data_IF_661908033117
#
_entry.id   IF_661908033117
#
_cell.length_a   1.000
_cell.length_b   1.000
_cell.length_c   1.000
_cell.angle_alpha   90.00
_cell.angle_beta   90.00
_cell.angle_gamma   90.00
#
_symmetry.space_group_name_H-M   'P 1'
#
loop_
_entity.id
_entity.type
_entity.pdbx_description
1 polymer ?
#
# COMPACT_ATOMS: atom_id res chain seq x y z
N UNK A 1 -4.29 -9.59 -24.93
CA UNK A 1 -4.13 -10.48 -23.72
C UNK A 1 -3.22 -9.41 -22.52
N UNK A 2 -3.12 -8.71 -21.48
CA UNK A 2 -2.81 -8.43 -20.61
C UNK A 2 -1.66 -9.03 -19.83
N UNK A 3 -0.82 -8.75 -19.76
CA UNK A 3 0.10 -9.44 -18.52
C UNK A 3 -0.06 -9.03 -16.95
N UNK A 4 -0.56 -9.51 -16.21
CA UNK A 4 -1.25 -9.57 -15.00
C UNK A 4 0.10 -10.27 -13.89
N UNK A 5 1.08 -9.28 -13.00
CA UNK A 5 2.03 -9.03 -11.96
C UNK A 5 0.57 -9.42 -10.98
N UNK A 6 1.31 -10.42 -9.70
CA UNK A 6 0.80 -10.47 -8.67
C UNK A 6 1.75 -10.26 -7.38
N UNK A 7 1.77 -9.20 -7.19
CA UNK A 7 2.61 -8.95 -5.86
C UNK A 7 1.99 -9.26 -4.13
N UNK A 8 2.96 -9.51 -3.83
CA UNK A 8 3.19 -8.87 -2.10
C UNK A 8 3.63 -8.15 -1.30
N UNK A 9 2.69 -7.26 -1.16
CA UNK A 9 3.86 -5.72 -0.70
C UNK A 9 3.64 -5.45 1.06
N UNK A 10 4.78 -4.92 1.57
CA UNK A 10 4.95 -4.99 2.90
C UNK A 10 5.32 -6.16 3.70
N UNK A 11 5.77 -7.10 2.70
CA UNK A 11 5.86 -8.85 3.33
C UNK A 11 7.14 -8.39 4.65
N UNK A 12 7.11 -9.36 6.01
CA UNK A 12 8.11 -9.83 6.59
C UNK A 12 9.75 -10.08 6.03
N UNK A 13 10.61 -9.97 7.14
CA UNK A 13 11.93 -10.14 6.30
C UNK A 13 11.85 -11.94 5.28
N UNK A 14 11.20 -12.40 6.15
CA UNK A 14 11.26 -13.99 5.29
C UNK A 14 10.47 -13.83 4.04
N UNK A 15 9.87 -12.94 3.70
CA UNK A 15 9.19 -12.75 2.69
C UNK A 15 7.42 -13.26 2.82
N UNK A 16 7.42 -13.42 4.04
CA UNK A 16 5.93 -14.19 3.93
C UNK A 16 4.90 -12.92 4.79
N UNK A 17 3.44 -12.92 4.94
CA UNK A 17 2.46 -11.88 4.70
C UNK A 17 2.46 -11.29 3.24
N UNK A 18 3.02 -9.68 3.88
CA UNK A 18 1.95 -8.60 2.61
C UNK A 18 0.61 -8.44 2.26
N UNK A 19 0.63 -7.45 1.67
CA UNK A 19 -0.87 -7.44 1.19
C UNK A 19 -0.62 -7.44 -0.41
N UNK A 20 -1.47 -8.26 -0.63
CA UNK A 20 -1.68 -8.23 -2.38
C UNK A 20 -2.17 -7.51 -3.31
N UNK A 21 -1.40 -6.94 -4.62
CA UNK A 21 -1.21 -6.15 -5.05
C UNK A 21 -1.52 -6.65 -7.08
N UNK A 22 -2.51 -6.46 -7.74
CA UNK A 22 -2.61 -6.94 -8.60
C UNK A 22 -1.69 -5.35 -9.74
N UNK A 23 -1.03 -5.72 -10.69
CA UNK A 23 0.11 -4.93 -11.80
C UNK A 23 0.06 -5.40 -13.03
N UNK A 24 -0.71 -4.34 -13.58
CA UNK A 24 -0.47 -4.34 -15.32
C UNK A 24 0.59 -3.09 -15.72
N UNK A 25 1.76 -3.63 -16.09
CA UNK A 25 2.74 -2.95 -16.67
C UNK A 25 2.73 -2.40 -17.72
N UNK A 26 1.76 -2.73 -18.51
CA UNK A 26 0.93 -2.40 -20.09
C UNK A 26 0.07 -2.26 -19.54
N UNK A 27 -0.55 -1.21 -18.86
CA UNK A 27 -1.84 -0.88 -18.61
C UNK A 27 -2.48 -0.32 -19.40
N UNK A 28 -1.83 0.07 -20.86
CA UNK A 28 -2.46 0.86 -22.23
C UNK A 28 -3.08 -0.20 -22.74
N UNK A 29 -2.82 -2.10 -22.15
CA UNK A 29 -3.30 -2.29 -23.16
C UNK A 29 -5.14 -2.68 -22.80
N UNK A 30 -5.22 -2.28 -21.49
CA UNK A 30 -6.45 -2.31 -20.88
C UNK A 30 -7.29 -1.12 -21.41
N UNK A 31 -8.30 -1.73 -21.67
CA UNK A 31 -9.40 0.11 -22.04
C UNK A 31 -9.68 0.66 -21.10
N UNK A 32 -9.46 2.02 -20.54
CA UNK A 32 -9.85 2.71 -19.27
C UNK A 32 -11.02 2.77 -18.98
N UNK A 33 -12.68 2.13 -19.86
CA UNK A 33 -13.40 1.83 -19.31
C UNK A 33 -13.85 0.18 -19.05
N UNK A 34 -12.60 -0.37 -19.06
CA UNK A 34 -12.70 -1.83 -18.33
C UNK A 34 -11.86 -2.10 -17.35
N UNK A 35 -11.31 -1.43 -16.56
CA UNK A 35 -10.35 -1.41 -16.05
C UNK A 35 -10.72 -1.44 -14.34
N UNK A 36 -12.13 -0.53 -14.41
CA UNK A 36 -12.49 -0.70 -12.61
C UNK A 36 -13.54 -2.24 -12.85
N UNK A 37 -13.83 -2.74 -13.81
CA UNK A 37 -14.40 -4.60 -14.10
C UNK A 37 -13.06 -5.66 -13.72
N UNK A 38 -12.30 -4.66 -14.22
CA UNK A 38 -11.21 -6.02 -14.05
C UNK A 38 -10.74 -6.13 -12.82
N UNK A 39 -10.40 -4.92 -12.08
CA UNK A 39 -10.12 -4.59 -10.05
C UNK A 39 -11.49 -4.99 -9.82
N UNK A 40 -12.18 -5.19 -9.97
CA UNK A 40 -13.75 -5.74 -9.62
C UNK A 40 -13.29 -7.11 -9.49
N UNK A 41 -13.38 -7.87 -10.67
CA UNK A 41 -13.38 -9.28 -10.74
C UNK A 41 -11.54 -10.06 -10.30
N UNK A 42 -10.82 -8.98 -10.09
CA UNK A 42 -9.87 -9.89 -9.52
C UNK A 42 -9.97 -9.85 -7.69
N UNK A 43 -10.52 -8.82 -7.19
CA UNK A 43 -10.45 -8.69 -5.83
C UNK A 43 -9.74 -8.64 -5.24
N UNK A 44 -8.55 -7.78 -5.51
CA UNK A 44 -7.24 -7.18 -4.69
C UNK A 44 -7.84 -5.98 -4.13
N UNK A 45 -7.23 -5.42 -2.76
CA UNK A 45 -7.54 -4.65 -2.60
C UNK A 45 -7.09 -3.65 -3.01
N UNK A 46 -6.13 -3.61 -4.19
CA UNK A 46 -6.09 -2.55 -5.17
C UNK A 46 -5.71 -3.08 -6.79
N UNK A 47 -5.75 -2.73 -7.46
CA UNK A 47 -5.06 -3.00 -8.94
C UNK A 47 -4.01 -1.41 -9.47
N UNK A 48 -3.67 -2.11 -10.05
CA UNK A 48 -2.63 -1.23 -11.10
C UNK A 48 -2.73 -1.30 -12.33
N UNK A 49 -2.75 0.25 -12.58
CA UNK A 49 -2.55 0.30 -14.52
C UNK A 49 -1.60 1.30 -14.36
N UNK A 50 -0.14 0.26 -15.07
CA UNK A 50 0.96 1.45 -15.47
C UNK A 50 0.81 2.02 -17.25
N UNK A 51 0.11 2.62 -17.42
CA UNK A 51 -0.29 3.93 -18.82
C UNK A 51 1.09 3.83 -19.50
N UNK A 52 2.30 4.31 -18.55
CA UNK A 52 3.46 4.51 -19.61
C UNK A 52 4.78 4.47 -18.52
N UNK A 53 5.81 3.05 -18.44
CA UNK A 53 6.26 2.72 -17.88
C UNK A 53 6.91 3.76 -18.08
N UNK A 54 7.85 4.51 -19.18
CA UNK A 54 9.02 5.57 -19.11
C UNK A 54 8.96 6.75 -18.83
N UNK A 55 7.38 7.04 -18.42
CA UNK A 55 7.00 8.34 -16.95
C UNK A 55 6.66 7.72 -15.85
N UNK A 56 6.32 6.64 -15.61
CA UNK A 56 5.36 5.66 -14.39
C UNK A 56 4.24 6.63 -14.28
N UNK A 57 3.52 6.91 -15.51
CA UNK A 57 2.00 7.01 -15.05
C UNK A 57 1.40 5.85 -14.54
N UNK A 58 0.15 6.10 -13.72
CA UNK A 58 -0.21 4.82 -13.33
C UNK A 58 -1.72 5.61 -12.85
N UNK A 59 -2.79 4.29 -12.87
CA UNK A 59 -4.23 4.90 -12.29
C UNK A 59 -4.29 3.49 -11.52
N UNK A 60 -4.90 3.69 -10.08
CA UNK A 60 -5.15 2.91 -9.00
C UNK A 60 -6.26 2.89 -8.90
N UNK A 61 -7.26 1.46 -8.63
CA UNK A 61 -8.14 1.08 -8.46
C UNK A 61 -8.37 -0.28 -7.42
N UNK A 62 -9.42 0.41 -6.38
CA UNK A 62 -10.09 -0.58 -5.83
C UNK A 62 -11.20 -1.34 -6.50
N UNK A 63 -12.12 -2.64 -6.08
CA UNK A 63 -12.78 -3.07 -6.42
C UNK A 63 -14.03 -2.22 -6.67
N UNK A 64 -13.99 -0.91 -5.93
CA UNK A 64 -15.50 -0.14 -5.97
C UNK A 64 -15.18 0.97 -6.76
N UNK A 65 -13.79 1.71 -6.98
CA UNK A 65 -13.31 3.07 -7.13
C UNK A 65 -12.27 3.18 -7.39
N UNK A 66 -11.66 4.24 -8.69
CA UNK A 66 -10.43 4.74 -8.55
C UNK A 66 -10.10 5.26 -7.62
N UNK A 67 -8.91 5.54 -7.16
CA UNK A 67 -7.85 6.04 -6.36
C UNK A 67 -6.72 7.24 -6.90
N UNK A 68 -7.12 8.38 -6.23
CA UNK A 68 -5.94 9.27 -6.88
C UNK A 68 -4.11 9.59 -6.42
N UNK A 69 -4.54 8.28 -4.72
CA UNK A 69 -3.00 7.85 -4.20
C UNK A 69 -3.82 6.58 -3.69
N UNK A 70 -2.50 5.53 -3.34
CA UNK A 70 -2.81 4.78 -2.74
C UNK A 70 -0.78 4.15 -2.13
N UNK A 71 -0.59 4.14 -0.80
CA UNK A 71 0.56 3.51 -0.23
C UNK A 71 1.44 2.53 -1.15
N UNK A 72 0.60 1.12 -0.70
CA UNK A 72 1.30 0.01 -0.94
C UNK A 72 1.14 -0.18 -2.59
N UNK A 73 0.39 -0.01 -3.13
CA UNK A 73 0.54 0.05 -4.67
C UNK A 73 1.50 0.72 -5.30
N UNK A 74 1.47 2.03 -4.77
CA UNK A 74 2.84 2.83 -5.29
C UNK A 74 4.16 2.27 -4.82
N UNK A 75 4.01 1.59 -3.41
CA UNK A 75 5.64 0.82 -3.29
C UNK A 75 5.43 -0.40 -3.91
N UNK A 76 4.65 -0.95 -4.45
CA UNK A 76 4.80 -2.60 -4.80
C UNK A 76 5.16 -2.02 -6.47
N UNK A 77 4.40 -1.17 -7.21
CA UNK A 77 4.56 -0.79 -8.82
C UNK A 77 6.21 -0.03 -8.98
N UNK A 78 6.71 0.34 -7.67
CA UNK A 78 7.94 1.27 -7.90
C UNK A 78 9.19 -0.07 -7.82
N UNK A 79 8.90 -1.33 -6.98
CA UNK A 79 9.43 -2.02 -6.92
C UNK A 79 9.64 -2.81 -8.47
N UNK A 80 8.23 -3.16 -9.01
CA UNK A 80 8.09 -4.10 -10.24
C UNK A 80 8.49 -3.43 -11.09
N UNK A 81 8.59 -1.75 -11.20
CA UNK A 81 9.29 -1.70 -12.42
C UNK A 81 10.93 -1.16 -12.56
N UNK A 82 11.30 -1.38 -11.29
CA UNK A 82 13.40 -1.65 -11.10
C UNK A 82 13.16 -3.10 -10.92
N UNK A 83 12.56 -4.18 -10.80
CA UNK A 83 12.78 -5.40 -11.28
C UNK A 83 12.56 -5.77 -12.71
N UNK A 84 12.03 -4.57 -13.14
CA UNK A 84 12.07 -5.52 -14.71
C UNK A 84 12.70 -4.54 -15.13
N UNK A 85 14.01 -3.67 -14.43
CA UNK A 85 15.29 -2.96 -15.30
C UNK A 85 14.81 -1.38 -15.65
N UNK A 86 13.70 -0.93 -15.15
CA UNK A 86 13.22 0.72 -14.91
C UNK A 86 14.24 1.09 -13.93
N UNK A 87 14.61 2.50 -14.24
CA UNK A 87 15.26 3.41 -13.27
C UNK A 87 13.95 4.25 -13.21
N UNK A 88 13.23 3.87 -12.12
CA UNK A 88 11.98 4.68 -11.31
C UNK A 88 12.68 5.65 -10.23
N UNK A 89 12.70 6.90 -10.17
CA UNK A 89 13.14 7.94 -9.25
C UNK A 89 11.53 8.90 -8.97
N UNK A 90 10.72 8.71 -9.90
CA UNK A 90 8.89 9.50 -9.49
C UNK A 90 8.20 8.47 -10.32
N UNK A 91 6.92 8.09 -9.75
CA UNK A 91 5.85 7.70 -9.62
C UNK A 91 4.71 8.70 -9.95
N UNK A 92 3.55 8.68 -11.00
CA UNK A 92 3.43 9.84 -11.23
C UNK A 92 1.40 9.02 -11.36
N UNK A 93 0.95 8.74 -9.91
CA UNK A 93 -0.80 8.60 -9.70
C UNK A 93 -1.40 9.96 -10.32
N UNK A 94 -2.49 9.88 -10.42
CA UNK A 94 -3.41 11.29 -10.77
C UNK A 94 -2.73 12.19 -9.41
N UNK A 95 -2.42 11.76 -8.08
CA UNK A 95 -2.41 12.38 -7.14
C UNK A 95 -1.85 13.74 -7.30
N UNK A 96 -0.30 12.80 -8.17
CA UNK A 96 1.13 13.91 -8.26
C UNK A 96 1.92 13.27 -8.42
N UNK A 97 3.80 13.87 -8.21
CA UNK A 97 4.43 13.06 -8.16
C UNK A 97 4.95 12.35 -7.05
N UNK A 98 5.08 11.18 -6.94
CA UNK A 98 5.53 10.49 -5.46
C UNK A 98 6.94 10.11 -5.64
N UNK A 99 7.91 10.43 -4.66
CA UNK A 99 9.12 10.29 -4.71
C UNK A 99 9.26 8.38 -4.49
N UNK A 100 10.56 8.26 -5.24
CA UNK A 100 10.44 6.59 -5.34
C UNK A 100 12.24 6.83 -4.22
N UNK A 101 12.63 5.61 -3.22
CA UNK A 101 13.52 5.66 -2.74
C UNK A 101 13.70 4.00 -2.56
N UNK A 102 14.78 3.15 -2.73
CA UNK A 102 15.33 2.07 -2.24
C UNK A 102 16.11 2.17 -1.56
N UNK A 103 16.51 1.04 -0.68
CA UNK A 103 17.33 0.55 0.16
C UNK A 103 17.92 -1.19 0.08
N UNK A 104 18.81 -1.34 0.11
CA UNK A 104 19.81 -2.83 -0.43
C UNK A 104 19.59 -3.21 -1.61
N UNK A 105 19.63 -4.54 -2.34
CA UNK A 105 19.64 -4.53 -3.38
C UNK A 105 18.47 -5.09 -4.49
N UNK A 106 18.60 -5.14 -5.29
CA UNK A 106 17.34 -5.01 -6.72
C UNK A 106 16.35 -5.86 -6.02
N UNK A 107 16.32 -6.99 -5.49
CA UNK A 107 15.00 -7.92 -5.50
C UNK A 107 14.65 -8.43 -4.18
N UNK A 108 16.17 -7.85 -3.30
CA UNK A 108 15.99 -8.12 -1.80
C UNK A 108 15.88 -6.74 -0.43
N UNK A 109 15.91 -5.85 -1.69
CA UNK A 109 15.72 -4.57 -1.00
C UNK A 109 14.43 -4.37 -0.76
N UNK A 110 14.33 -3.02 0.44
CA UNK A 110 13.32 -2.50 0.61
C UNK A 110 13.03 -1.32 -0.86
N UNK A 111 11.64 -0.82 -0.63
CA UNK A 111 11.18 -0.23 -1.49
C UNK A 111 10.39 1.14 -1.08
N UNK A 112 10.67 2.22 -1.01
CA UNK A 112 9.96 3.39 -0.17
C UNK A 112 9.46 4.80 -1.22
N UNK A 113 8.58 5.11 -0.85
CA UNK A 113 7.51 5.88 -1.62
C UNK A 113 7.11 7.27 -0.54
N UNK A 114 7.08 8.49 -0.94
CA UNK A 114 7.10 9.94 -0.23
C UNK A 114 5.58 10.38 -1.01
N UNK A 115 4.78 10.71 0.17
CA UNK A 115 3.61 11.23 -0.28
C UNK A 115 2.82 11.94 0.74
N UNK A 116 2.14 13.14 0.20
CA UNK A 116 1.61 13.93 1.10
C UNK A 116 0.04 12.95 2.52
N UNK A 117 0.08 13.61 3.43
CA UNK A 117 -0.63 12.99 4.23
C UNK A 117 -2.51 13.28 3.83
N UNK A 118 -2.05 14.68 3.49
CA UNK A 118 -3.18 14.69 2.48
C UNK A 118 -4.14 14.02 1.63
N UNK A 119 -3.03 13.21 0.80
CA UNK A 119 -3.88 12.26 -0.43
C UNK A 119 -4.53 11.19 0.20
N UNK A 120 -4.29 10.51 1.12
CA UNK A 120 -4.22 9.37 2.33
C UNK A 120 -6.26 9.71 2.20
N UNK A 121 -7.00 8.63 2.08
CA UNK A 121 -8.23 8.63 2.57
C UNK A 121 -8.29 9.23 4.13
N UNK A 122 -9.43 9.65 4.42
CA UNK A 122 -9.41 10.06 5.60
C UNK A 122 -9.57 9.08 7.15
N UNK A 123 -8.70 8.23 7.00
CA UNK A 123 -7.97 7.54 8.23
C UNK A 123 -8.64 7.96 9.33
N UNK A 124 -9.82 7.25 10.09
CA UNK A 124 -9.90 7.27 11.66
C UNK A 124 -8.61 6.64 12.57
N UNK A 125 -7.73 7.46 13.01
CA UNK A 125 -6.80 6.87 13.42
C UNK A 125 -7.11 6.43 15.24
N UNK A 126 -7.14 5.45 15.84
CA UNK A 126 -7.66 5.15 17.11
C UNK A 126 -6.52 4.91 17.67
N UNK A 127 -6.18 5.19 19.25
CA UNK A 127 -5.02 4.26 19.96
C UNK A 127 -5.68 3.65 20.84
N UNK A 128 -4.68 2.40 20.72
CA UNK A 128 -5.46 1.47 22.13
C UNK A 128 -4.31 1.56 23.21
N UNK A 129 -4.76 1.28 24.38
CA UNK A 129 -3.76 1.41 25.16
C UNK A 129 -3.03 -0.34 25.33
N UNK A 130 -3.61 -1.01 24.87
CA UNK A 130 -2.33 -2.71 24.80
C UNK A 130 -2.83 -3.36 23.23
N UNK A 131 -0.97 -3.20 22.87
CA UNK A 131 -0.91 -3.73 21.31
C UNK A 131 -1.90 -5.23 21.40
N UNK A 132 -2.22 -6.10 21.98
CA UNK A 132 -2.84 -7.23 22.52
C UNK A 132 -4.52 -7.10 21.84
N UNK A 133 -5.01 -5.59 22.56
CA UNK A 133 -6.01 -5.84 22.48
C UNK A 133 -6.48 -5.64 20.82
N UNK A 134 -5.50 -4.64 20.18
CA UNK A 134 -5.37 -4.24 18.80
C UNK A 134 -5.34 -5.81 17.97
N UNK A 135 -4.83 -6.70 18.68
CA UNK A 135 -4.56 -8.38 17.85
C UNK A 135 -5.26 -9.04 18.11
N UNK A 136 -6.62 -8.80 19.00
CA UNK A 136 -7.50 -9.78 19.33
C UNK A 136 -8.66 -9.47 19.16
N UNK A 137 -8.68 -8.50 17.62
CA UNK A 137 -9.96 -8.22 17.35
C UNK A 137 -10.35 -8.94 16.05
N UNK A 138 -12.00 -8.99 16.51
CA UNK A 138 -12.74 -10.26 15.68
C UNK A 138 -13.66 -9.65 14.22
N UNK A 139 -12.92 -8.09 14.17
CA UNK A 139 -13.08 -7.30 13.19
C UNK A 139 -13.60 -5.47 13.83
N UNK A 140 -14.12 -5.12 12.72
CA UNK A 140 -14.59 -3.61 12.92
C UNK A 140 -15.17 -3.31 14.53
N UNK A 141 -14.22 -2.29 15.24
CA UNK A 141 -14.97 -2.06 16.77
C UNK A 141 -16.66 -1.86 16.34
N UNK A 142 -17.80 -2.22 16.93
CA UNK A 142 -18.99 -1.23 17.09
C UNK A 142 -19.34 -1.44 15.65
N UNK A 143 -19.35 -2.39 14.38
CA UNK A 143 -20.25 -2.21 13.32
C UNK A 143 -20.15 -1.41 12.46
N UNK A 144 -18.80 -0.76 12.78
CA UNK A 144 -18.90 1.06 12.01
C UNK A 144 -18.46 0.37 10.60
N UNK A 145 -19.22 1.65 9.65
CA UNK A 145 -18.14 1.37 8.26
C UNK A 145 -17.39 2.24 7.64
N UNK A 146 -17.16 2.85 8.66
CA UNK A 146 -15.87 3.95 8.51
C UNK A 146 -14.22 3.43 7.79
N UNK A 147 -13.66 4.02 7.63
CA UNK A 147 -12.61 3.78 7.54
C UNK A 147 -11.41 4.33 8.77
N UNK A 148 -11.05 2.94 9.39
CA UNK A 148 -10.44 3.24 10.88
C UNK A 148 -9.18 2.57 10.56
N UNK A 149 -8.16 3.31 11.27
CA UNK A 149 -7.21 2.40 11.79
C UNK A 149 -6.95 2.31 12.74
N UNK A 150 -6.68 0.93 13.43
CA UNK A 150 -7.01 0.61 15.15
C UNK A 150 -5.19 0.35 15.43
N UNK A 151 -4.64 1.54 16.28
CA UNK A 151 -3.42 0.82 16.68
C UNK A 151 -2.87 0.83 18.37
N UNK A 152 -1.93 0.41 18.47
CA UNK A 152 -1.18 0.77 19.36
C UNK A 152 0.42 0.59 19.48
N UNK A 153 0.73 1.26 20.92
CA UNK A 153 2.41 0.99 20.95
C UNK A 153 2.63 -0.45 21.58
N UNK A 154 3.75 -0.46 20.68
CA UNK A 154 4.18 -2.00 21.36
C UNK A 154 5.73 -1.98 21.80
N UNK A 155 6.32 -0.79 21.45
CA UNK A 155 7.42 0.25 21.63
C UNK A 155 7.45 1.26 21.67
N UNK A 156 6.69 2.13 22.64
CA UNK A 156 6.93 3.82 21.34
C UNK A 156 8.18 4.28 21.35
N UNK A 157 9.13 3.88 22.72
CA UNK A 157 10.63 4.43 22.57
C UNK A 157 11.19 4.09 21.03
N UNK A 158 11.16 3.07 20.81
CA UNK A 158 11.55 1.90 19.71
C UNK A 158 10.73 2.42 18.32
N UNK A 159 9.55 3.34 18.20
CA UNK A 159 8.73 3.60 17.39
C UNK A 159 8.15 2.60 16.70
N UNK A 160 7.75 0.94 17.65
CA UNK A 160 7.32 0.22 17.23
C UNK A 160 5.77 -0.08 17.38
N UNK A 161 4.99 -0.40 16.33
CA UNK A 161 3.00 -0.06 16.65
C UNK A 161 2.95 -1.49 16.29
N UNK A 162 1.83 -2.11 16.43
CA UNK A 162 0.98 -3.15 16.11
C UNK A 162 -0.46 -2.32 15.51
N UNK A 163 -0.93 -2.99 14.56
CA UNK A 163 -2.12 -2.35 14.09
C UNK A 163 -3.18 -2.85 13.42
N UNK A 164 -4.18 -2.80 12.96
CA UNK A 164 -5.45 -3.76 12.42
C UNK A 164 -6.19 -2.12 11.35
N UNK A 165 -6.84 -2.46 9.99
CA UNK A 165 -7.25 -1.42 9.18
C UNK A 165 -8.51 -1.94 8.74
N UNK A 166 -9.44 -1.51 8.58
CA UNK A 166 -10.61 -2.05 8.33
C UNK A 166 -11.24 -0.87 7.00
N UNK A 167 -11.66 -0.72 6.23
CA UNK A 167 -12.33 0.16 4.98
C UNK A 167 -13.19 -0.79 4.34
N UNK A 168 -14.36 -0.83 5.21
CA UNK A 168 -15.51 -1.40 4.33
C UNK A 168 -16.43 -0.59 3.76
N UNK A 169 -16.15 0.71 3.75
CA UNK A 169 -16.77 1.54 2.49
C UNK A 169 -16.37 0.82 0.99
N UNK A 170 -15.15 0.68 1.21
CA UNK A 170 -14.36 0.50 -0.35
C UNK A 170 -14.42 -0.90 -0.77
N UNK A 171 -15.31 -1.95 -0.14
CA UNK A 171 -15.54 -3.41 0.02
C UNK A 171 -14.20 -4.40 0.08
N UNK A 172 -13.56 -3.46 0.86
CA UNK A 172 -12.20 -4.24 1.26
C UNK A 172 -12.00 -5.11 2.51
N UNK A 173 -13.23 -4.67 3.26
CA UNK A 173 -12.83 -5.27 4.61
C UNK A 173 -11.55 -4.81 5.26
N UNK A 174 -11.03 -5.91 5.78
CA UNK A 174 -9.92 -6.03 6.71
C UNK A 174 -8.65 -5.85 5.42
N UNK A 175 -7.81 -4.32 5.44
CA UNK A 175 -6.76 -4.24 4.88
C UNK A 175 -5.41 -4.83 5.71
N UNK A 176 -4.79 -5.79 5.24
CA UNK A 176 -3.59 -6.91 5.60
C UNK A 176 -2.53 -5.56 6.19
N UNK A 177 -2.49 -4.45 4.63
CA UNK A 177 -1.22 -3.55 5.21
C UNK A 177 -1.39 -1.63 4.22
N UNK A 178 -1.51 -0.81 4.95
CA UNK A 178 -2.30 0.03 4.84
C UNK A 178 -1.55 1.18 4.85
N UNK A 179 -0.65 1.56 3.54
CA UNK A 179 0.42 2.64 3.21
C UNK A 179 -0.02 3.72 3.42
N UNK A 180 -1.11 4.08 3.16
CA UNK A 180 -1.70 5.73 3.60
C UNK A 180 -1.66 5.75 5.01
N UNK A 181 -2.50 5.01 5.59
CA UNK A 181 -2.61 5.46 6.89
C UNK A 181 -1.42 5.25 7.51
N UNK A 182 -0.03 4.47 7.61
CA UNK A 182 0.69 4.24 7.95
C UNK A 182 1.63 6.00 8.16
N UNK A 183 1.36 6.57 6.53
CA UNK A 183 1.59 7.81 6.39
C UNK A 183 1.33 9.16 7.25
N UNK A 184 -0.22 8.52 7.36
CA UNK A 184 -0.94 9.55 8.02
C UNK A 184 -0.48 9.28 9.79
N UNK A 185 -0.33 8.12 10.22
CA UNK A 185 0.65 7.82 11.50
C UNK A 185 1.69 8.60 11.79
N UNK A 186 2.52 8.24 11.09
CA UNK A 186 3.97 8.73 10.91
C UNK A 186 3.73 10.17 11.11
N UNK A 187 3.19 10.81 10.75
CA UNK A 187 2.91 12.14 10.44
C UNK A 187 2.34 12.75 11.45
N UNK A 188 1.03 12.23 11.83
CA UNK A 188 0.49 12.66 13.69
C UNK A 188 1.79 12.53 14.73
N UNK A 189 1.98 11.19 14.53
CA UNK A 189 3.49 11.25 15.84
C UNK A 189 4.81 11.80 16.07
N UNK A 190 4.94 12.48 14.20
CA UNK A 190 6.17 12.88 14.16
C UNK A 190 7.22 12.25 14.69
N UNK A 191 7.16 10.42 14.13
CA UNK A 191 8.05 9.36 14.30
C UNK A 191 8.34 9.04 13.60
N UNK A 192 9.61 8.34 13.34
CA UNK A 192 9.85 6.92 12.26
C UNK A 192 9.18 5.47 13.35
N UNK A 193 8.67 4.68 12.70
CA UNK A 193 7.58 3.53 13.09
C UNK A 193 8.07 2.19 12.33
N UNK A 194 8.01 1.35 13.05
CA UNK A 194 8.08 -0.47 12.46
C UNK A 194 6.81 -0.24 12.64
N UNK A 195 5.47 -0.74 12.14
CA UNK A 195 4.60 -1.24 12.28
C UNK A 195 4.21 -2.54 11.29
N UNK A 196 3.75 -3.42 12.57
CA UNK A 196 3.09 -4.90 12.33
C UNK A 196 1.41 -4.60 12.20
N UNK A 197 0.91 -5.08 10.72
CA UNK A 197 -0.13 -4.87 10.59
C UNK A 197 -0.64 -5.98 9.95
N UNK A 198 -2.16 -6.28 10.29
CA UNK A 198 -2.79 -7.32 10.00
C UNK A 198 -2.65 -8.91 10.24
N UNK A 199 -2.29 -9.63 9.61
CA UNK A 199 -1.26 -10.90 10.28
C UNK A 199 0.26 -10.90 10.87
N UNK A 200 0.99 -10.06 10.08
CA UNK A 200 2.58 -9.85 10.38
C UNK A 200 2.79 -8.84 9.26
N UNK A 201 1.86 -8.35 8.41
CA UNK A 201 3.04 -7.38 7.85
C UNK A 201 3.56 -6.35 7.94
N UNK A 202 5.11 -6.06 7.64
CA UNK A 202 5.84 -4.89 7.74
C UNK A 202 5.75 -3.90 7.24
N UNK A 203 5.42 -2.45 7.52
CA UNK A 203 5.81 -0.91 7.34
C UNK A 203 6.64 -0.59 7.87
N UNK A 204 7.53 0.24 7.16
CA UNK A 204 8.13 1.24 7.72
C UNK A 204 7.85 3.06 7.45
N UNK A 205 7.20 3.68 8.13
CA UNK A 205 6.65 5.33 8.30
C UNK A 205 7.83 5.71 8.83
N UNK A 206 8.12 7.28 8.08
CA UNK A 206 8.22 8.13 8.41
C UNK A 206 8.06 9.84 8.06
N UNK A 207 8.14 10.31 9.39
CA UNK A 207 7.79 12.17 8.94
C UNK A 207 8.90 12.29 8.02
N UNK A 208 8.49 13.44 6.80
CA UNK A 208 9.46 14.21 6.27
C UNK A 208 9.06 15.68 6.44
N UNK A 209 8.52 16.15 7.24
CA UNK A 209 8.12 17.73 7.55
C UNK A 209 6.96 17.79 6.79
N UNK A 210 6.34 19.41 6.67
CA UNK A 210 5.31 20.07 5.95
C UNK A 210 4.33 19.18 5.19
N UNK A 211 3.87 17.70 6.25
CA UNK A 211 2.77 17.19 5.67
C UNK A 211 3.19 15.82 4.84
N UNK A 212 4.38 16.00 4.49
CA UNK A 212 5.33 14.45 3.61
C UNK A 212 5.62 13.39 4.71
N UNK A 213 5.40 12.74 4.42
CA UNK A 213 5.72 11.23 5.17
C UNK A 213 6.20 10.35 3.96
N UNK A 214 7.35 9.11 4.47
CA UNK A 214 7.47 8.09 3.87
C UNK A 214 7.22 7.03 4.22
N UNK A 215 6.83 6.13 3.14
CA UNK A 215 6.13 4.26 3.52
C UNK A 215 6.80 3.62 2.63
N UNK A 216 7.44 2.46 2.91
CA UNK A 216 8.07 1.45 2.30
C UNK A 216 8.03 0.21 3.11
N UNK A 217 8.77 -1.10 2.98
CA UNK A 217 8.86 -2.45 2.93
C UNK A 217 9.12 -2.99 1.75
N UNK A 218 9.10 -4.53 2.16
CA UNK A 218 9.36 -5.54 1.54
C UNK A 218 8.31 -5.82 0.42
N UNK A 219 8.77 -6.72 -1.01
CA UNK A 219 7.86 -6.97 -2.13
C UNK A 219 8.57 -8.11 -2.42
N UNK A 220 7.29 -8.64 -2.67
CA UNK A 220 7.56 -10.24 -3.76
C UNK A 220 6.43 -10.28 -4.82
N UNK A 221 7.19 -10.62 -5.96
CA UNK A 221 6.50 -11.08 -7.42
C UNK A 221 5.75 -12.64 -6.25
N UNK A 222 4.62 -12.67 -6.45
CA UNK A 222 4.11 -14.04 -5.95
C UNK A 222 3.76 -14.60 -7.15
N UNK A 223 3.26 -14.21 -8.22
CA UNK A 223 2.42 -15.00 -9.77
C UNK A 223 2.62 -13.59 -10.70
N UNK A 224 3.14 -14.13 -12.35
CA UNK A 224 2.46 -13.86 -13.16
C UNK A 224 1.75 -14.60 -14.53
N UNK A 225 1.28 -13.70 -14.79
CA UNK A 225 -0.18 -15.05 -15.97
C UNK A 225 -0.42 -13.77 -16.68
N UNK A 226 -1.68 -14.35 -17.94
CA UNK A 226 -1.99 -13.84 -18.84
C UNK A 226 -3.57 -13.63 -17.92
N UNK A 227 -4.23 -12.38 -18.69
CA UNK A 227 -5.93 -11.79 -18.11
C UNK A 227 -6.16 -10.94 -19.21
N UNK A 228 -7.09 -11.82 -19.73
CA UNK A 228 -8.59 -11.96 -20.73
C UNK A 228 -8.76 -10.17 -20.28
N UNK A 229 -8.40 -8.93 -20.58
CA UNK A 229 -8.84 -7.86 -20.28
C UNK A 229 -8.89 -7.20 -21.33
#
# INVERSE_FOLDING_TARGET
MATLHVLRVFCDEAGGFGNPLGVFLDGAEVPPERRQAVAHELGFSETVFVDDRSTAAMRIFTPGLELPFAGHPSVGTAWLLAHEGESVEVLRPPAGEVAVRREGERDDGLTFVSARAEWSPPWQLIEYDEPAAVAALDGPPGGREDEIYLWAWEDEAAGRVRSRCYSLADGVGEDEATGSAAIMLAEATGRELLIRQGEGSLLRARPLGDGWAEVGGGVVLAEVRDHPA
#
